data_IF_295063800063
#
_entry.id   IF_295063800063
#
_cell.length_a   1.000
_cell.length_b   1.000
_cell.length_c   1.000
_cell.angle_alpha   90.00
_cell.angle_beta   90.00
_cell.angle_gamma   90.00
#
_symmetry.space_group_name_H-M   'P 1'
#
loop_
_entity.id
_entity.type
_entity.pdbx_description
1 polymer ?
#
# COMPACT_ATOMS: atom_id res chain seq x y z
N UNK A 1 14.37 6.81 10.31
CA UNK A 1 13.20 7.08 9.70
C UNK A 1 13.00 8.24 9.11
N UNK A 2 12.41 8.33 7.82
CA UNK A 2 12.27 9.63 6.87
C UNK A 2 11.13 9.86 7.35
N UNK A 3 10.46 10.51 7.15
CA UNK A 3 9.01 11.45 7.14
C UNK A 3 8.95 12.57 6.38
N UNK A 4 8.17 12.63 5.62
CA UNK A 4 7.73 13.20 4.63
C UNK A 4 6.16 14.15 3.93
N UNK A 5 6.16 15.15 4.52
CA UNK A 5 4.26 15.80 4.40
C UNK A 5 4.33 16.04 2.85
N UNK A 6 2.91 16.20 2.54
CA UNK A 6 2.74 16.59 1.46
C UNK A 6 2.80 16.17 -0.06
N UNK A 7 3.70 15.09 -0.24
CA UNK A 7 4.23 14.27 -1.10
C UNK A 7 2.84 14.33 -2.49
N UNK A 8 1.92 14.33 -2.28
CA UNK A 8 1.15 14.38 -3.46
C UNK A 8 -0.12 15.40 -3.20
N UNK A 9 -0.14 16.07 -4.88
CA UNK A 9 -1.31 16.91 -4.56
C UNK A 9 -2.58 16.97 -4.58
N UNK A 10 -3.22 17.67 -3.55
CA UNK A 10 -4.73 17.52 -3.17
C UNK A 10 -5.87 17.06 -3.85
N UNK A 11 -5.60 16.88 -5.24
CA UNK A 11 -6.33 16.54 -6.36
C UNK A 11 -6.13 15.18 -6.18
N UNK A 12 -4.86 14.07 -6.58
CA UNK A 12 -4.19 13.27 -6.21
C UNK A 12 -5.03 12.30 -5.06
N UNK A 13 -4.78 13.34 -3.78
CA UNK A 13 -5.64 12.90 -2.92
C UNK A 13 -6.94 12.59 -2.51
N UNK A 14 -7.89 13.58 -3.79
CA UNK A 14 -8.93 13.16 -3.22
C UNK A 14 -9.50 11.99 -4.17
N UNK A 15 -8.75 12.15 -5.28
CA UNK A 15 -8.78 10.82 -6.48
C UNK A 15 -8.57 9.33 -5.82
N UNK A 16 -7.35 9.51 -5.03
CA UNK A 16 -7.37 7.75 -4.31
C UNK A 16 -8.41 8.07 -2.76
N UNK A 17 -8.67 8.85 -2.09
CA UNK A 17 -9.65 8.50 -1.60
C UNK A 17 -10.79 8.01 -1.92
N UNK A 18 -11.71 8.69 -3.26
CA UNK A 18 -12.90 8.07 -3.60
C UNK A 18 -12.48 7.10 -4.49
N UNK A 19 -11.01 6.15 -4.89
CA UNK A 19 -10.98 5.03 -6.09
C UNK A 19 -10.93 3.88 -4.44
N UNK A 20 -10.57 3.75 -3.02
CA UNK A 20 -10.31 3.16 -2.09
C UNK A 20 -11.69 3.10 -1.67
N UNK A 21 -12.64 4.07 -1.52
CA UNK A 21 -14.25 4.30 -0.75
C UNK A 21 -14.95 4.00 -2.14
N UNK A 22 -14.21 3.72 -3.02
CA UNK A 22 -16.09 3.01 -3.95
C UNK A 22 -16.08 1.46 -3.61
N UNK A 23 -17.62 1.20 -4.26
CA UNK A 23 -17.60 -0.21 -3.77
C UNK A 23 -17.09 -1.13 -4.81
N UNK A 24 -16.70 -0.97 -5.68
CA UNK A 24 -15.63 -1.80 -6.50
C UNK A 24 -14.04 -1.82 -6.59
N UNK A 25 -14.15 -1.26 -5.52
CA UNK A 25 -12.64 -1.60 -4.78
C UNK A 25 -12.45 -2.70 -4.33
N UNK A 26 -11.50 -3.84 -4.58
CA UNK A 26 -11.03 -4.84 -4.37
C UNK A 26 -10.67 -4.89 -2.66
N UNK A 27 -10.93 -5.63 -1.25
CA UNK A 27 -10.47 -5.71 -0.35
C UNK A 27 -10.55 -6.94 0.25
N UNK A 28 -9.52 -7.24 0.44
CA UNK A 28 -9.96 -8.92 0.71
C UNK A 28 -9.28 -8.71 2.29
N UNK A 29 -10.14 -9.39 3.39
CA UNK A 29 -10.38 -9.81 4.55
C UNK A 29 -8.33 -10.56 4.83
N UNK A 30 -7.93 -10.13 6.24
CA UNK A 30 -6.42 -10.95 6.65
C UNK A 30 -6.78 -11.37 7.85
N UNK A 31 -6.40 -12.38 8.01
CA UNK A 31 -5.74 -12.59 10.22
C UNK A 31 -5.06 -11.84 10.40
N UNK A 32 -4.03 -11.31 9.71
CA UNK A 32 -3.42 -10.44 10.24
C UNK A 32 -2.42 -9.32 8.89
N UNK A 33 -3.00 -8.18 9.06
CA UNK A 33 -2.38 -7.47 7.86
C UNK A 33 -1.38 -7.12 8.04
N UNK A 34 -0.25 -7.04 8.95
CA UNK A 34 0.94 -7.16 9.12
C UNK A 34 1.72 -7.94 8.41
N UNK A 35 1.58 -9.22 8.20
CA UNK A 35 2.17 -9.97 8.12
C UNK A 35 2.69 -10.24 6.99
N UNK A 36 4.19 -10.70 6.53
CA UNK A 36 5.03 -10.78 5.86
C UNK A 36 6.04 -12.01 6.29
N UNK A 37 6.33 -12.59 4.80
CA UNK A 37 6.95 -13.78 4.73
C UNK A 37 8.21 -13.79 5.88
N UNK A 38 9.14 -12.51 5.37
CA UNK A 38 10.54 -12.87 6.32
C UNK A 38 10.31 -12.56 8.03
N UNK A 39 8.47 -12.34 8.14
CA UNK A 39 8.61 -11.92 9.39
C UNK A 39 7.78 -13.70 10.26
N UNK A 40 7.78 -14.62 9.43
CA UNK A 40 6.96 -15.24 9.83
C UNK A 40 7.27 -15.97 11.30
N UNK A 41 8.67 -16.31 10.91
CA UNK A 41 8.73 -17.11 12.44
C UNK A 41 9.03 -16.16 13.54
N UNK A 42 9.47 -14.74 13.48
CA UNK A 42 9.33 -14.00 14.46
C UNK A 42 7.84 -13.80 15.15
N UNK A 43 7.18 -13.44 14.01
CA UNK A 43 5.00 -13.81 14.36
C UNK A 43 4.78 -14.70 14.88
N UNK A 44 5.15 -16.17 14.44
CA UNK A 44 5.38 -17.46 15.31
C UNK A 44 5.36 -17.56 16.96
N UNK A 45 6.27 -16.39 17.35
CA UNK A 45 7.07 -16.48 18.50
C UNK A 45 6.35 -15.87 19.79
N UNK A 46 5.45 -14.20 19.27
CA UNK A 46 4.82 -13.89 20.01
C UNK A 46 4.05 -12.48 19.88
N UNK A 47 3.97 -12.00 18.42
CA UNK A 47 3.25 -10.57 17.91
C UNK A 47 1.66 -10.87 17.77
N UNK A 48 0.73 -10.42 18.58
CA UNK A 48 -0.58 -11.09 18.43
C UNK A 48 -0.93 -9.96 16.46
N UNK A 49 -2.17 -10.97 16.34
CA UNK A 49 -2.38 -10.48 14.65
C UNK A 49 -3.28 -9.24 15.44
N UNK A 50 -3.18 -8.67 13.93
CA UNK A 50 -3.62 -7.44 13.32
C UNK A 50 -4.63 -7.50 12.42
N UNK A 51 -5.87 -7.98 12.40
CA UNK A 51 -6.55 -8.31 11.25
C UNK A 51 -7.58 -6.94 10.47
N UNK A 52 -8.02 -7.02 9.16
CA UNK A 52 -8.01 -5.90 8.81
C UNK A 52 -8.12 -6.97 7.04
N UNK A 53 -8.61 -5.41 6.33
CA UNK A 53 -8.46 -5.46 4.86
C UNK A 53 -7.19 -5.02 4.07
N UNK A 54 -6.85 -5.54 3.05
CA UNK A 54 -6.05 -5.29 2.04
C UNK A 54 -6.10 -5.47 1.32
N UNK A 55 -5.48 -4.46 -0.25
CA UNK A 55 -5.75 -4.74 -1.52
C UNK A 55 -3.74 -4.53 -2.08
N UNK A 56 -3.84 -5.46 -2.82
CA UNK A 56 -2.38 -5.23 -3.18
C UNK A 56 -2.31 -4.87 -4.51
N UNK A 57 -1.58 -3.96 -5.21
CA UNK A 57 -1.52 -3.37 -6.21
C UNK A 57 -0.46 -4.16 -6.97
N UNK A 58 0.57 -3.84 -6.44
CA UNK A 58 2.14 -4.10 -7.26
C UNK A 58 2.74 -4.94 -6.12
N UNK A 59 3.64 -5.64 -6.56
CA UNK A 59 3.97 -6.66 -5.87
C UNK A 59 5.20 -7.65 -7.04
N UNK A 60 6.57 -7.88 -6.25
CA UNK A 60 7.77 -7.94 -6.70
C UNK A 60 7.71 -8.17 -8.08
N UNK A 61 8.01 -6.31 -7.91
CA UNK A 61 8.09 -5.31 -9.70
C UNK A 61 7.02 -6.02 -10.55
N UNK A 62 5.44 -6.45 -10.34
CA UNK A 62 4.86 -6.41 -11.23
C UNK A 62 3.26 -6.33 -10.72
N UNK A 63 2.26 -5.24 -11.78
CA UNK A 63 1.26 -5.09 -11.12
C UNK A 63 0.11 -6.22 -10.69
N UNK A 64 -0.41 -6.28 -9.92
CA UNK A 64 -1.14 -7.10 -9.24
C UNK A 64 -2.81 -7.32 -9.55
N UNK A 65 -3.01 -5.53 -9.91
CA UNK A 65 -4.60 -5.09 -10.46
C UNK A 65 -4.32 -4.29 -10.92
N UNK A 66 -5.60 -3.48 -11.80
CA UNK A 66 -5.46 -2.31 -12.67
C UNK A 66 -5.83 -1.34 -11.68
N UNK A 67 -5.87 -1.46 -10.51
CA UNK A 67 -5.34 -0.16 -9.63
C UNK A 67 -4.23 0.66 -10.00
N UNK A 68 -2.81 -0.16 -10.09
CA UNK A 68 -1.64 0.22 -10.36
C UNK A 68 -1.38 0.88 -11.21
N UNK A 69 -2.83 1.11 -12.62
CA UNK A 69 -2.81 2.18 -13.57
C UNK A 69 -2.71 3.31 -13.29
N UNK A 70 -3.61 3.54 -12.11
CA UNK A 70 -3.46 5.18 -11.49
C UNK A 70 -2.65 5.30 -10.29
N UNK A 71 -1.84 4.10 -10.00
CA UNK A 71 -1.13 4.72 -8.63
C UNK A 71 0.22 5.14 -9.17
N UNK A 72 0.45 4.95 -10.57
CA UNK A 72 1.53 5.05 -11.39
C UNK A 72 2.15 6.94 -11.04
N UNK A 73 1.07 7.66 -11.57
CA UNK A 73 1.97 9.13 -11.12
C UNK A 73 1.74 9.58 -9.62
N UNK A 74 1.17 8.97 -8.58
CA UNK A 74 0.82 8.59 -7.42
C UNK A 74 2.14 8.82 -7.45
N UNK A 75 3.14 7.18 -7.23
CA UNK A 75 4.54 6.65 -6.90
C UNK A 75 5.24 7.51 -7.60
N UNK A 76 5.67 8.16 -9.18
CA UNK A 76 6.23 9.26 -9.30
C UNK A 76 6.69 10.46 -8.31
N UNK A 77 5.34 11.01 -7.55
CA UNK A 77 5.05 11.96 -7.16
C UNK A 77 6.19 12.01 -5.50
N UNK A 78 6.04 10.28 -5.25
CA UNK A 78 6.15 9.91 -3.57
C UNK A 78 7.62 9.87 -4.15
N UNK A 79 8.48 9.40 -4.94
CA UNK A 79 9.46 9.19 -5.49
C UNK A 79 10.63 10.52 -5.35
N UNK A 80 9.82 10.94 -6.25
CA UNK A 80 10.89 12.29 -6.60
C UNK A 80 10.83 13.02 -5.07
N UNK A 81 9.96 13.25 -4.21
CA UNK A 81 10.09 14.08 -3.07
C UNK A 81 11.07 12.94 -2.03
N UNK A 82 10.76 11.68 -2.34
CA UNK A 82 11.83 11.08 -1.00
C UNK A 82 13.16 11.25 -1.48
N UNK A 83 13.03 11.46 -3.16
CA UNK A 83 14.68 11.20 -3.62
C UNK A 83 15.02 9.60 -4.20
N UNK A 84 14.08 8.84 -4.34
CA UNK A 84 14.41 7.66 -4.66
C UNK A 84 13.93 7.12 -5.88
N UNK A 85 14.13 6.00 -6.80
CA UNK A 85 14.29 5.79 -7.59
C UNK A 85 12.93 5.01 -8.18
N UNK A 86 11.67 5.47 -8.71
CA UNK A 86 10.84 4.78 -9.21
C UNK A 86 10.72 2.87 -9.53
N UNK A 87 12.12 2.93 -10.02
CA UNK A 87 12.08 1.65 -10.97
C UNK A 87 12.56 0.67 -9.96
N UNK A 88 12.60 1.02 -8.43
CA UNK A 88 13.33 0.32 -7.39
C UNK A 88 11.72 -0.36 -6.32
N UNK A 89 10.79 0.45 -6.70
CA UNK A 89 9.47 0.37 -6.39
C UNK A 89 8.90 -1.56 -6.46
N UNK A 90 9.19 -1.89 -5.05
CA UNK A 90 9.18 -3.53 -5.10
C UNK A 90 7.24 -3.80 -4.84
N UNK A 91 6.40 -2.78 -4.06
CA UNK A 91 5.13 -3.20 -3.43
C UNK A 91 4.19 -1.84 -3.00
N UNK A 92 3.35 -2.14 -3.94
CA UNK A 92 1.92 -0.95 -3.31
C UNK A 92 0.93 -1.93 -2.88
N UNK A 93 0.70 -1.22 -1.32
CA UNK A 93 -0.03 -2.29 -1.19
C UNK A 93 -1.55 -1.05 0.05
N UNK A 94 -2.42 -1.20 -0.19
CA UNK A 94 -3.53 -0.70 0.31
C UNK A 94 -3.94 -1.76 2.32
N UNK A 95 -3.95 -0.74 3.15
CA UNK A 95 -4.43 -1.36 4.50
C UNK A 95 -5.50 -0.57 5.40
N UNK A 96 -6.41 -1.35 5.51
CA UNK A 96 -7.23 -1.42 6.63
C UNK A 96 -7.55 -2.04 8.07
N UNK A 97 -6.84 -1.20 8.73
CA UNK A 97 -7.02 -1.87 10.00
C UNK A 97 -8.35 -1.64 10.41
N UNK A 98 -8.78 -2.99 11.51
CA UNK A 98 -9.95 -2.56 12.18
C UNK A 98 -9.46 -2.19 14.15
N UNK A 99 -10.46 -1.47 14.20
CA UNK A 99 -10.20 -0.40 15.39
C UNK A 99 -10.21 -2.27 16.69
#
# INVERSE_FOLDING_TARGET
MKIIDDVMPTIMQHQLHEMTTNTDFHWSFLNDVTFCKEDFLARKMNKPKIPGFSHVAFNEYRPQTDVMQYMSSMVLCMSEKAGTNPNQLFRVKFGMYLP
#
